data_IF_436577469501
#
_entry.id   IF_436577469501
#
_cell.length_a   1.000
_cell.length_b   1.000
_cell.length_c   1.000
_cell.angle_alpha   90.00
_cell.angle_beta   90.00
_cell.angle_gamma   90.00
#
_symmetry.space_group_name_H-M   'P 1'
#
loop_
_entity.id
_entity.type
_entity.pdbx_description
1 polymer ?
#
# COMPACT_ATOMS: atom_id res chain seq x y z
N UNK A 1 31.08 3.95 3.63
CA UNK A 1 30.08 2.99 2.95
C UNK A 1 30.70 2.48 1.35
N UNK A 2 31.33 1.16 1.67
CA UNK A 2 32.41 0.57 0.67
C UNK A 2 31.27 -0.56 0.07
N UNK A 3 30.84 0.15 -0.82
CA UNK A 3 30.12 -0.82 -1.95
C UNK A 3 31.17 -2.11 -2.74
N UNK A 4 31.07 -3.58 -1.74
CA UNK A 4 31.74 -4.16 -2.85
C UNK A 4 30.95 -4.84 -3.47
N UNK A 5 31.32 -5.11 -5.16
CA UNK A 5 30.82 -5.48 -5.93
C UNK A 5 29.53 -4.96 -7.12
N UNK A 6 29.87 -3.25 -7.23
CA UNK A 6 29.13 -3.09 -8.22
C UNK A 6 29.60 -3.03 -9.34
N UNK A 7 28.93 -3.49 -10.54
CA UNK A 7 29.67 -3.89 -11.44
C UNK A 7 29.78 -2.19 -12.37
N UNK A 8 30.66 -2.03 -12.83
CA UNK A 8 31.21 -0.76 -13.59
C UNK A 8 30.10 -0.19 -14.47
N UNK A 9 30.02 1.47 -14.35
CA UNK A 9 28.80 2.08 -15.14
C UNK A 9 29.13 1.67 -16.75
N UNK A 10 27.77 0.85 -16.68
CA UNK A 10 28.24 0.90 -18.01
C UNK A 10 28.52 2.18 -19.51
N UNK A 11 29.34 2.50 -20.17
CA UNK A 11 29.88 3.32 -20.82
C UNK A 11 28.15 3.39 -21.78
N UNK A 12 28.01 4.87 -22.12
CA UNK A 12 27.13 5.19 -23.07
C UNK A 12 27.75 4.83 -24.35
N UNK A 13 27.08 3.49 -25.26
CA UNK A 13 26.71 3.14 -26.39
C UNK A 13 25.59 2.82 -26.42
N UNK A 14 25.10 3.51 -27.59
CA UNK A 14 24.01 3.62 -28.42
C UNK A 14 23.50 1.91 -28.34
N UNK A 15 22.39 1.30 -27.67
CA UNK A 15 21.92 0.45 -27.32
C UNK A 15 21.36 -0.41 -28.52
N UNK A 16 22.19 -0.66 -29.03
CA UNK A 16 22.37 -1.99 -30.48
C UNK A 16 21.46 -2.71 -29.33
N UNK A 17 20.15 -3.75 -30.26
CA UNK A 17 19.35 -5.05 -29.69
C UNK A 17 20.61 -6.31 -30.23
N UNK A 18 20.48 -6.85 -29.00
CA UNK A 18 21.26 -8.07 -29.38
C UNK A 18 20.38 -9.62 -29.43
N UNK A 19 20.43 -10.31 -30.36
CA UNK A 19 19.29 -11.07 -30.24
C UNK A 19 19.56 -11.98 -28.57
N UNK A 20 18.74 -12.65 -28.60
CA UNK A 20 18.95 -13.82 -26.94
C UNK A 20 18.24 -15.08 -27.72
N UNK A 21 18.79 -16.18 -27.14
CA UNK A 21 18.84 -16.98 -26.97
C UNK A 21 17.45 -17.53 -26.64
N UNK A 22 16.10 -18.14 -27.18
CA UNK A 22 15.28 -18.28 -27.47
C UNK A 22 14.56 -19.04 -26.21
N UNK A 23 15.36 -20.03 -24.89
CA UNK A 23 15.02 -20.67 -24.13
C UNK A 23 16.09 -20.44 -22.96
N UNK A 24 16.66 -19.50 -22.70
CA UNK A 24 17.64 -19.42 -21.54
C UNK A 24 16.67 -19.56 -20.53
N UNK A 25 17.23 -20.49 -19.35
CA UNK A 25 16.42 -20.64 -17.95
C UNK A 25 16.08 -18.82 -17.72
N UNK A 26 15.11 -18.53 -17.05
CA UNK A 26 15.24 -17.37 -16.39
C UNK A 26 16.55 -17.12 -15.26
N UNK A 27 16.69 -15.71 -15.16
CA UNK A 27 17.83 -15.60 -14.38
C UNK A 27 17.71 -15.15 -13.04
N UNK A 28 18.62 -15.70 -12.04
CA UNK A 28 18.57 -15.53 -10.82
C UNK A 28 18.07 -13.95 -10.53
N UNK A 29 16.79 -13.51 -10.06
CA UNK A 29 17.06 -12.24 -9.47
C UNK A 29 17.51 -12.03 -7.88
N UNK A 30 18.40 -11.18 -7.66
CA UNK A 30 18.99 -10.48 -6.38
C UNK A 30 17.79 -9.87 -5.57
N UNK A 31 17.36 -10.56 -4.79
CA UNK A 31 16.54 -9.90 -3.50
C UNK A 31 17.45 -8.92 -2.71
N UNK A 32 16.63 -7.77 -2.47
CA UNK A 32 16.62 -6.78 -1.70
C UNK A 32 15.98 -6.97 -0.45
N UNK A 33 16.92 -6.66 0.86
CA UNK A 33 16.94 -7.16 2.19
C UNK A 33 16.48 -5.66 2.34
N UNK A 34 15.51 -5.29 3.40
CA UNK A 34 15.37 -4.06 4.53
C UNK A 34 14.91 -4.68 5.80
N UNK A 35 15.49 -3.71 6.57
CA UNK A 35 15.37 -4.05 8.33
C UNK A 35 15.11 -3.10 9.05
N UNK A 36 13.38 -2.78 9.22
CA UNK A 36 12.92 -2.06 10.17
C UNK A 36 13.60 -1.67 11.73
N UNK A 37 13.76 -0.94 12.41
CA UNK A 37 14.37 -0.97 13.94
C UNK A 37 13.98 0.21 14.71
N UNK A 38 13.37 0.06 15.85
CA UNK A 38 12.61 0.52 16.81
C UNK A 38 13.95 1.19 17.65
N UNK A 39 15.10 2.34 16.75
CA UNK A 39 16.32 2.41 17.30
C UNK A 39 15.61 3.30 18.10
N UNK A 40 14.59 4.69 18.51
CA UNK A 40 14.44 5.49 19.68
C UNK A 40 13.51 4.50 20.64
N UNK A 41 13.25 3.72 21.02
CA UNK A 41 12.67 3.00 21.79
C UNK A 41 13.21 1.44 21.88
N UNK A 42 14.23 1.43 22.36
CA UNK A 42 15.20 0.55 22.63
C UNK A 42 14.50 -0.47 23.87
N UNK A 43 14.79 -1.52 23.63
CA UNK A 43 14.59 -2.20 25.01
C UNK A 43 15.56 -2.40 25.78
N UNK A 44 15.57 -2.12 27.49
CA UNK A 44 16.58 -2.09 28.47
C UNK A 44 17.23 -3.47 27.98
N UNK A 45 16.80 -4.24 27.79
CA UNK A 45 18.40 -5.35 28.10
C UNK A 45 17.54 -7.03 26.77
N UNK A 46 18.49 -7.81 26.79
CA UNK A 46 17.85 -9.25 26.06
C UNK A 46 17.01 -9.79 26.57
N UNK A 47 16.69 -9.91 27.55
CA UNK A 47 15.52 -10.78 28.35
C UNK A 47 14.06 -9.77 28.04
N UNK A 48 14.36 -8.73 27.89
CA UNK A 48 12.98 -7.83 27.71
C UNK A 48 12.64 -8.06 26.20
N UNK A 49 13.40 -7.73 25.21
CA UNK A 49 13.30 -8.31 23.88
C UNK A 49 13.15 -9.58 23.79
N UNK A 50 13.48 -10.47 24.09
CA UNK A 50 12.66 -11.85 24.22
C UNK A 50 11.74 -11.97 24.63
N UNK A 51 10.96 -11.60 25.88
CA UNK A 51 9.71 -11.55 25.54
C UNK A 51 8.86 -10.79 24.85
N UNK A 52 9.09 -9.38 24.44
CA UNK A 52 8.64 -8.87 23.27
C UNK A 52 8.45 -9.98 22.54
N UNK A 53 9.45 -10.28 22.09
CA UNK A 53 9.36 -11.60 20.56
C UNK A 53 8.71 -12.80 20.63
N UNK A 54 8.38 -13.08 22.18
CA UNK A 54 7.45 -14.31 22.43
C UNK A 54 6.46 -13.54 22.19
N UNK A 55 5.81 -12.50 22.58
CA UNK A 55 4.20 -11.51 22.83
C UNK A 55 4.00 -11.35 21.34
N UNK A 56 5.04 -10.57 20.28
CA UNK A 56 4.49 -10.69 18.80
C UNK A 56 4.49 -11.87 18.17
N UNK A 57 4.66 -13.12 18.65
CA UNK A 57 4.46 -14.21 17.53
C UNK A 57 3.34 -15.15 18.07
N UNK A 58 2.43 -14.69 19.47
CA UNK A 58 1.92 -15.31 19.89
C UNK A 58 0.66 -16.27 19.39
N UNK A 59 0.22 -15.18 18.41
CA UNK A 59 -0.94 -15.37 17.39
C UNK A 59 -0.89 -14.79 16.40
N UNK A 60 -1.65 -15.19 15.21
CA UNK A 60 -1.69 -14.40 13.95
C UNK A 60 -2.20 -12.57 14.19
N UNK A 61 -3.05 -12.09 15.17
CA UNK A 61 -3.43 -11.03 15.09
C UNK A 61 -2.22 -10.11 15.44
N UNK A 62 -0.95 -10.42 16.85
CA UNK A 62 0.17 -10.13 17.22
C UNK A 62 1.02 -9.72 15.93
N UNK A 63 1.50 -11.01 15.19
CA UNK A 63 2.21 -11.09 13.87
C UNK A 63 1.93 -10.33 13.05
N UNK A 64 0.76 -9.97 12.67
CA UNK A 64 0.42 -8.77 11.37
C UNK A 64 0.26 -7.58 12.21
N UNK A 65 0.30 -7.01 13.26
CA UNK A 65 0.42 -5.66 14.11
C UNK A 65 1.47 -5.57 14.22
N UNK A 66 2.26 -6.26 13.95
CA UNK A 66 4.20 -6.18 14.53
C UNK A 66 4.50 -6.25 12.75
N UNK A 67 4.09 -6.85 12.02
CA UNK A 67 4.71 -6.71 10.50
C UNK A 67 4.18 -5.60 9.79
N UNK A 68 2.91 -5.23 10.31
CA UNK A 68 2.12 -3.46 9.62
C UNK A 68 3.18 -2.67 10.24
N UNK A 69 3.40 -2.27 11.69
CA UNK A 69 4.22 -1.42 11.66
C UNK A 69 5.41 -1.55 11.32
N UNK A 70 6.01 -2.76 11.35
CA UNK A 70 7.22 -2.42 10.39
C UNK A 70 7.85 -2.15 8.73
N UNK A 71 6.74 -2.69 7.90
CA UNK A 71 6.38 -2.03 6.50
C UNK A 71 5.67 -0.88 6.40
N UNK A 72 4.93 -0.41 7.57
CA UNK A 72 4.52 0.81 7.23
C UNK A 72 5.71 1.74 7.51
N UNK A 73 6.48 1.62 8.25
CA UNK A 73 8.12 2.53 8.51
C UNK A 73 8.99 2.62 7.23
N UNK A 74 8.97 1.18 6.81
CA UNK A 74 9.93 1.12 5.36
C UNK A 74 8.84 1.95 4.56
N UNK A 75 8.06 1.94 4.41
CA UNK A 75 7.17 2.56 3.44
C UNK A 75 7.04 4.35 3.40
N UNK A 76 7.42 4.62 4.61
CA UNK A 76 7.61 6.32 5.28
C UNK A 76 8.84 6.62 4.31
N UNK A 77 9.85 5.66 4.55
CA UNK A 77 11.03 5.96 4.30
C UNK A 77 11.18 5.77 2.80
N UNK A 78 10.49 5.07 2.22
CA UNK A 78 10.58 4.85 0.88
C UNK A 78 9.72 6.02 0.29
N UNK A 79 8.28 6.51 0.83
CA UNK A 79 7.42 7.62 0.45
C UNK A 79 8.34 9.03 0.46
N UNK A 80 9.11 9.56 1.24
CA UNK A 80 10.27 10.01 1.81
C UNK A 80 11.18 10.17 0.67
N UNK A 81 11.57 9.14 0.40
CA UNK A 81 13.10 9.01 -0.72
C UNK A 81 12.12 9.67 -2.09
N UNK A 82 10.90 8.94 -2.47
CA UNK A 82 10.31 9.45 -3.49
C UNK A 82 10.27 11.08 -4.02
N UNK A 83 9.34 11.59 -2.83
CA UNK A 83 9.46 12.87 -2.75
C UNK A 83 11.04 13.76 -2.88
N UNK A 84 11.51 13.18 -1.91
CA UNK A 84 13.25 13.85 -2.08
C UNK A 84 13.93 13.26 -3.20
N UNK A 85 13.76 12.27 -4.41
CA UNK A 85 14.50 12.02 -5.27
C UNK A 85 13.61 12.76 -6.65
N UNK A 86 12.39 13.47 -6.17
CA UNK A 86 11.49 13.47 -7.12
C UNK A 86 10.93 12.19 -8.68
N UNK A 87 10.96 11.13 -7.60
CA UNK A 87 10.81 9.49 -8.50
C UNK A 87 9.46 9.39 -8.64
N UNK A 88 8.15 9.41 -8.91
CA UNK A 88 7.05 8.33 -8.91
C UNK A 88 6.57 7.13 -9.03
N UNK A 89 8.03 6.46 -9.57
CA UNK A 89 8.62 5.07 -9.66
C UNK A 89 8.59 4.39 -8.59
N UNK A 90 8.91 4.92 -7.40
CA UNK A 90 9.18 4.29 -6.29
C UNK A 90 8.17 3.44 -5.40
N UNK A 91 8.57 1.86 -5.67
CA UNK A 91 7.53 1.02 -5.65
C UNK A 91 7.21 0.85 -3.80
N UNK A 92 5.52 0.45 -2.89
CA UNK A 92 5.37 0.65 -2.17
C UNK A 92 5.62 -0.70 -1.84
N UNK A 93 5.98 -1.20 -0.69
CA UNK A 93 6.03 -2.74 0.19
C UNK A 93 4.68 -2.88 0.67
N UNK A 94 4.20 -4.12 0.50
CA UNK A 94 3.24 -5.18 0.92
C UNK A 94 4.12 -6.30 1.89
N UNK A 95 3.25 -7.21 2.62
CA UNK A 95 3.76 -8.26 3.58
C UNK A 95 3.66 -9.48 2.49
N UNK A 96 2.55 -9.43 1.76
CA UNK A 96 2.41 -10.38 1.09
C UNK A 96 3.17 -10.75 -0.05
N UNK A 97 3.97 -10.04 -0.69
CA UNK A 97 4.89 -9.93 -2.16
C UNK A 97 6.16 -10.01 -0.73
N UNK A 98 6.87 -9.99 0.42
CA UNK A 98 7.69 -10.34 0.96
C UNK A 98 8.00 -12.01 0.46
N UNK A 99 9.41 -12.31 0.16
CA UNK A 99 9.86 -13.44 -0.26
C UNK A 99 10.07 -14.52 1.44
N UNK A 100 9.97 -13.35 2.25
CA UNK A 100 10.14 -13.94 4.09
C UNK A 100 10.12 -12.51 5.15
N UNK A 101 9.39 -12.94 5.70
CA UNK A 101 9.71 -11.52 6.92
C UNK A 101 10.14 -12.40 7.94
N UNK A 102 10.74 -11.63 8.85
CA UNK A 102 11.50 -12.13 9.98
C UNK A 102 11.24 -11.04 11.16
N UNK A 103 10.56 -11.58 12.49
CA UNK A 103 10.56 -10.61 13.94
C UNK A 103 11.77 -11.14 14.67
N UNK A 104 12.21 -10.16 15.15
CA UNK A 104 13.76 -10.28 15.89
C UNK A 104 14.22 -9.20 16.90
N UNK A 105 15.42 -10.16 17.55
CA UNK A 105 16.34 -8.58 18.28
C UNK A 105 17.80 -8.68 18.19
N UNK A 106 18.48 -7.69 18.93
CA UNK A 106 19.82 -7.79 18.42
C UNK A 106 20.50 -6.65 19.04
N UNK A 107 21.82 -6.41 18.67
CA UNK A 107 22.01 -5.12 19.22
C UNK A 107 22.00 -4.49 17.85
N UNK A 108 21.81 -3.03 18.19
CA UNK A 108 21.74 -1.94 16.98
C UNK A 108 22.74 -2.07 15.87
N UNK A 109 23.88 -2.32 16.17
CA UNK A 109 24.85 -2.29 14.53
C UNK A 109 24.36 -3.72 14.35
N UNK A 110 24.22 -4.81 15.19
CA UNK A 110 23.68 -5.89 14.60
C UNK A 110 23.04 -6.12 13.37
N UNK A 111 21.89 -5.67 13.76
CA UNK A 111 20.34 -5.60 13.20
C UNK A 111 20.59 -4.89 12.08
N UNK A 112 21.10 -3.37 12.24
CA UNK A 112 21.59 -2.68 11.06
C UNK A 112 22.17 -3.56 9.97
N UNK A 113 23.34 -4.02 10.03
CA UNK A 113 23.84 -5.61 9.25
C UNK A 113 22.50 -6.68 8.59
N UNK A 114 21.23 -6.42 9.23
CA UNK A 114 20.72 -7.86 8.97
C UNK A 114 20.83 -9.28 9.58
N UNK A 115 21.38 -8.58 10.72
CA UNK A 115 22.17 -9.85 11.76
C UNK A 115 21.15 -10.02 13.45
N UNK A 116 20.43 -10.95 13.51
CA UNK A 116 19.70 -10.92 14.76
C UNK A 116 20.43 -11.96 15.57
N UNK A 117 20.54 -11.92 17.24
CA UNK A 117 20.32 -12.53 18.12
C UNK A 117 19.24 -13.70 18.27
N UNK A 118 18.19 -13.02 18.47
CA UNK A 118 16.99 -14.25 17.55
C UNK A 118 16.25 -13.59 17.01
N UNK A 119 15.73 -14.55 15.78
CA UNK A 119 14.23 -14.46 14.81
C UNK A 119 13.49 -15.59 14.82
N UNK A 120 12.28 -15.18 14.79
CA UNK A 120 11.40 -15.94 14.26
C UNK A 120 11.08 -15.28 12.12
N UNK A 121 10.81 -15.94 11.58
CA UNK A 121 10.15 -16.29 10.29
C UNK A 121 8.83 -16.84 10.58
N UNK A 122 8.17 -15.45 10.01
CA UNK A 122 6.81 -15.63 10.15
C UNK A 122 5.80 -15.51 8.75
N UNK A 123 4.51 -16.34 8.69
CA UNK A 123 3.43 -16.63 7.74
C UNK A 123 2.64 -15.93 7.50
N UNK A 124 3.17 -14.96 6.91
CA UNK A 124 2.40 -13.50 6.27
C UNK A 124 0.78 -13.92 5.30
N UNK A 125 1.10 -14.99 4.76
CA UNK A 125 -0.06 -15.13 3.81
C UNK A 125 -1.05 -16.45 4.93
N UNK A 126 -0.74 -16.83 5.95
CA UNK A 126 -1.42 -17.72 6.37
C UNK A 126 -2.94 -17.15 6.89
N UNK A 127 -3.95 -18.41 6.98
CA UNK A 127 -5.60 -17.30 7.55
C UNK A 127 -7.00 -17.49 6.21
N UNK A 128 -6.56 -16.73 5.06
CA UNK A 128 -7.10 -17.22 3.71
C UNK A 128 -7.54 -18.31 3.33
N UNK A 129 -8.40 -18.94 3.45
CA UNK A 129 -9.27 -20.62 2.44
C UNK A 129 -8.72 -20.35 1.86
N UNK A 130 -7.85 -21.46 0.80
CA UNK A 130 -7.37 -21.39 -0.48
C UNK A 130 -8.17 -21.40 -1.62
N UNK A 131 -9.51 -21.78 -1.64
CA UNK A 131 -11.02 -21.48 -2.12
C UNK A 131 -11.07 -20.22 -2.33
N UNK A 132 -11.79 -19.27 -0.88
CA UNK A 132 -11.51 -18.04 -0.99
C UNK A 132 -10.13 -16.91 -1.72
N UNK A 133 -9.32 -17.10 -1.28
CA UNK A 133 -8.43 -16.77 -2.30
C UNK A 133 -8.13 -16.66 -3.59
N UNK A 134 -8.24 -17.90 -4.44
CA UNK A 134 -8.81 -18.23 -5.29
C UNK A 134 -9.71 -17.49 -6.20
N UNK A 135 -10.93 -17.40 -5.52
CA UNK A 135 -12.12 -16.55 -6.12
C UNK A 135 -11.56 -14.87 -5.80
N UNK A 136 -10.93 -14.33 -5.21
CA UNK A 136 -10.56 -13.79 -5.10
C UNK A 136 -9.74 -13.01 -6.04
N UNK A 137 -8.34 -13.53 -6.35
CA UNK A 137 -7.29 -13.43 -7.38
C UNK A 137 -8.13 -13.64 -8.54
N UNK A 138 -8.81 -14.52 -9.20
CA UNK A 138 -8.95 -14.20 -10.38
C UNK A 138 -9.87 -13.03 -11.29
N UNK A 139 -11.05 -12.30 -10.24
CA UNK A 139 -11.56 -11.30 -11.03
C UNK A 139 -10.68 -10.01 -11.36
N UNK A 140 -9.38 -9.66 -10.15
CA UNK A 140 -8.86 -8.66 -10.58
C UNK A 140 -7.90 -8.89 -12.12
N UNK A 141 -7.44 -10.39 -13.01
CA UNK A 141 -7.23 -10.44 -13.61
C UNK A 141 -8.02 -10.66 -14.99
N UNK A 142 -9.42 -11.23 -14.81
CA UNK A 142 -10.60 -10.82 -15.72
C UNK A 142 -10.46 -9.26 -16.03
N UNK A 143 -11.25 -8.33 -15.04
CA UNK A 143 -10.72 -6.71 -15.26
C UNK A 143 -10.13 -6.16 -16.23
N UNK A 144 -8.54 -7.16 -15.64
CA UNK A 144 -7.42 -6.40 -16.31
C UNK A 144 -7.32 -7.02 -17.76
N UNK A 145 -8.06 -7.86 -17.80
CA UNK A 145 -7.67 -8.78 -19.15
C UNK A 145 -9.02 -7.77 -20.10
N UNK A 146 -9.86 -7.01 -19.44
CA UNK A 146 -10.86 -6.43 -20.52
C UNK A 146 -10.13 -5.04 -20.81
N UNK A 147 -9.68 -4.72 -20.18
CA UNK A 147 -8.99 -3.45 -19.86
C UNK A 147 -8.42 -3.17 -21.22
N UNK A 148 -7.21 -4.35 -20.99
CA UNK A 148 -5.95 -4.85 -21.98
C UNK A 148 -6.91 -4.85 -23.69
N UNK A 149 -7.86 -5.58 -23.27
CA UNK A 149 -8.39 -6.15 -24.63
C UNK A 149 -9.51 -4.32 -25.13
N UNK A 150 -9.46 -3.69 -24.36
CA UNK A 150 -10.01 -2.26 -24.90
C UNK A 150 -11.80 -2.45 -24.67
N UNK A 151 -12.54 -3.39 -23.70
CA UNK A 151 -13.74 -4.24 -23.46
C UNK A 151 -14.09 -3.11 -22.24
N UNK A 152 -13.18 -2.64 -21.75
CA UNK A 152 -13.31 -1.95 -19.96
C UNK A 152 -12.80 -0.54 -20.50
N UNK A 153 -12.91 0.35 -19.05
CA UNK A 153 -12.15 1.31 -19.14
C UNK A 153 -12.32 1.39 -17.47
N UNK A 154 -11.08 1.85 -16.48
CA UNK A 154 -10.91 2.62 -15.73
C UNK A 154 -11.61 3.93 -15.41
N UNK A 155 -12.39 4.31 -14.54
CA UNK A 155 -12.99 5.84 -14.22
C UNK A 155 -11.99 6.35 -13.38
N UNK A 156 -12.18 7.44 -13.70
CA UNK A 156 -10.91 8.27 -13.55
C UNK A 156 -10.95 8.39 -11.60
N UNK A 157 -11.83 8.31 -10.78
CA UNK A 157 -12.75 7.86 -9.96
C UNK A 157 -11.48 7.06 -9.17
N UNK A 158 -11.02 5.96 -9.41
CA UNK A 158 -10.81 4.81 -9.36
C UNK A 158 -9.50 4.78 -8.65
N UNK A 159 -8.31 5.25 -9.41
CA UNK A 159 -6.72 5.54 -9.14
C UNK A 159 -6.50 6.51 -7.86
N UNK A 160 -7.73 7.74 -7.80
CA UNK A 160 -7.67 8.71 -6.70
C UNK A 160 -7.87 7.70 -5.15
N UNK A 161 -9.16 7.27 -5.76
CA UNK A 161 -9.41 6.42 -4.24
C UNK A 161 -8.55 5.49 -3.37
N UNK A 162 -7.92 4.72 -4.61
CA UNK A 162 -6.82 3.59 -3.82
C UNK A 162 -5.56 4.46 -3.69
N UNK A 163 -4.82 5.68 -4.20
CA UNK A 163 -4.36 6.22 -3.44
C UNK A 163 -4.69 7.51 -2.49
N UNK A 164 -6.15 7.70 -1.74
CA UNK A 164 -6.85 8.36 -0.72
C UNK A 164 -6.84 7.56 0.23
N UNK A 165 -6.91 6.11 0.25
CA UNK A 165 -7.15 5.30 1.13
C UNK A 165 -5.71 4.63 1.32
N UNK A 166 -4.38 4.76 0.76
CA UNK A 166 -3.22 4.35 1.08
C UNK A 166 -2.41 5.66 1.64
N UNK A 167 -2.56 6.61 1.32
CA UNK A 167 -2.36 7.66 2.07
C UNK A 167 -2.92 7.76 3.70
N UNK A 168 -4.84 7.91 3.77
CA UNK A 168 -4.92 8.02 5.06
C UNK A 168 -4.47 6.24 5.71
N UNK A 169 -4.36 5.47 5.35
CA UNK A 169 -3.65 4.35 6.15
C UNK A 169 -2.24 4.44 6.41
N UNK A 170 -1.40 5.11 5.88
CA UNK A 170 0.06 5.35 6.46
C UNK A 170 0.27 7.12 7.37
N UNK A 171 -1.35 7.56 7.33
CA UNK A 171 -1.17 8.86 8.35
C UNK A 171 -0.74 9.85 7.38
N UNK A 172 -1.14 9.88 6.25
CA UNK A 172 -0.95 11.27 5.27
C UNK A 172 -2.01 12.11 4.99
N UNK A 173 -2.70 12.85 6.00
CA UNK A 173 -3.95 12.63 5.73
C UNK A 173 -4.29 14.15 5.25
N UNK A 174 -3.11 14.95 4.80
CA UNK A 174 -3.62 15.77 3.72
C UNK A 174 -3.47 15.33 2.28
N UNK A 175 -2.67 14.39 1.96
CA UNK A 175 -2.49 13.79 0.41
C UNK A 175 -3.68 13.37 0.77
N UNK A 176 -4.47 12.33 1.78
CA UNK A 176 -5.43 11.45 1.13
C UNK A 176 -6.80 12.60 0.56
N UNK A 177 -6.77 13.29 1.70
CA UNK A 177 -7.97 14.39 1.89
C UNK A 177 -8.13 15.38 0.56
N UNK A 178 -6.69 15.93 -0.07
CA UNK A 178 -7.04 16.28 -1.40
C UNK A 178 -7.13 15.27 -2.25
N UNK A 179 -6.70 14.21 -2.59
CA UNK A 179 -7.06 13.13 -3.31
C UNK A 179 -8.26 12.61 -3.19
N UNK A 180 -9.07 12.40 -2.12
CA UNK A 180 -10.79 12.39 -1.86
C UNK A 180 -11.24 13.13 -2.70
N UNK A 181 -11.24 14.48 -2.18
CA UNK A 181 -11.94 15.76 -2.90
C UNK A 181 -12.40 15.55 -4.27
N UNK A 182 -11.14 15.13 -4.80
CA UNK A 182 -11.08 15.00 -7.01
C UNK A 182 -11.76 13.48 -7.31
N UNK A 183 -11.07 12.74 -6.05
CA UNK A 183 -12.14 11.13 -6.10
C UNK A 183 -13.45 11.27 -6.45
N UNK A 184 -14.69 12.06 -5.20
CA UNK A 184 -15.58 11.99 -4.80
C UNK A 184 -16.62 13.23 -6.28
N UNK A 185 -15.63 14.29 -6.59
CA UNK A 185 -16.37 15.07 -8.17
C UNK A 185 -15.74 14.13 -9.03
N UNK A 186 -15.21 13.50 -9.12
CA UNK A 186 -14.66 12.27 -10.64
C UNK A 186 -16.18 11.72 -10.20
N UNK A 187 -15.80 10.36 -9.00
CA UNK A 187 -17.85 9.55 -8.69
C UNK A 187 -18.64 10.37 -9.18
N UNK A 188 -18.74 11.34 -8.80
CA UNK A 188 -20.45 11.85 -9.21
C UNK A 188 -20.28 12.31 -10.55
N UNK A 189 -19.73 13.03 -11.30
CA UNK A 189 -19.78 13.12 -12.93
C UNK A 189 -19.63 11.98 -13.92
N UNK A 190 -18.54 10.48 -12.78
CA UNK A 190 -18.67 9.74 -13.82
C UNK A 190 -19.83 8.17 -13.69
N UNK A 191 -20.24 8.52 -12.22
CA UNK A 191 -21.10 7.07 -11.58
C UNK A 191 -22.64 7.42 -10.76
N UNK A 192 -22.40 8.90 -10.88
CA UNK A 192 -24.18 9.09 -10.62
C UNK A 192 -25.61 8.44 -11.34
N UNK A 193 -25.00 8.04 -12.48
CA UNK A 193 -26.42 7.31 -13.40
C UNK A 193 -26.18 5.84 -13.66
N UNK A 194 -24.81 5.29 -13.34
CA UNK A 194 -24.31 4.16 -14.03
C UNK A 194 -24.72 2.73 -13.57
N UNK A 195 -25.03 3.26 -12.27
CA UNK A 195 -26.17 1.96 -12.25
C UNK A 195 -27.86 2.46 -11.84
N UNK A 196 -28.73 1.64 -12.46
CA UNK A 196 -30.07 1.89 -11.75
C UNK A 196 -30.40 1.14 -10.63
N UNK A 197 -29.99 1.40 -9.54
CA UNK A 197 -30.19 0.49 -8.40
C UNK A 197 -30.30 1.70 -7.22
N UNK A 198 -31.42 1.50 -6.70
CA UNK A 198 -31.74 2.49 -5.42
C UNK A 198 -30.82 2.62 -4.40
N UNK A 199 -29.98 2.02 -3.99
CA UNK A 199 -28.83 1.48 -3.42
C UNK A 199 -27.92 2.40 -3.84
N UNK A 200 -27.54 2.39 -5.05
CA UNK A 200 -26.59 3.48 -5.96
C UNK A 200 -27.17 4.78 -5.50
N UNK A 201 -28.41 5.31 -6.29
CA UNK A 201 -28.30 6.64 -5.92
C UNK A 201 -28.72 7.42 -4.53
N UNK A 202 -28.97 6.39 -3.60
CA UNK A 202 -28.64 6.86 -2.40
C UNK A 202 -27.23 6.92 -1.71
N UNK A 203 -26.78 5.94 -1.97
CA UNK A 203 -25.32 6.48 -1.96
C UNK A 203 -24.34 7.44 -2.61
N UNK A 204 -24.81 7.92 -3.95
CA UNK A 204 -24.48 8.99 -4.70
C UNK A 204 -25.06 10.28 -4.16
N UNK A 205 -26.53 10.54 -3.36
CA UNK A 205 -26.82 11.25 -3.11
C UNK A 205 -26.32 11.79 -1.25
N UNK A 206 -26.08 10.80 -0.95
CA UNK A 206 -25.35 10.68 0.40
C UNK A 206 -23.63 11.50 0.31
N UNK A 207 -23.41 10.98 -0.95
CA UNK A 207 -21.64 11.86 -1.43
C UNK A 207 -21.67 12.92 -1.73
N UNK A 208 -22.89 13.32 -2.67
CA UNK A 208 -23.58 15.02 -3.16
C UNK A 208 -23.55 15.56 -1.56
N UNK A 209 -24.14 15.11 -0.80
CA UNK A 209 -24.18 15.90 0.48
C UNK A 209 -23.17 15.99 1.09
N UNK A 210 -22.07 15.39 1.34
CA UNK A 210 -21.00 15.25 1.71
C UNK A 210 -19.81 15.98 0.84
N UNK A 211 -20.05 16.58 -0.46
CA UNK A 211 -18.83 16.74 -1.11
C UNK A 211 -18.58 18.26 -0.56
N UNK A 212 -19.56 19.23 -0.05
CA UNK A 212 -19.16 20.98 0.76
C UNK A 212 -18.23 20.24 1.87
N UNK A 213 -18.21 19.39 2.67
CA UNK A 213 -17.40 19.38 3.53
C UNK A 213 -15.98 18.46 3.47
N UNK A 214 -16.24 17.67 2.57
CA UNK A 214 -14.71 17.28 1.68
C UNK A 214 -13.93 18.16 1.05
N UNK A 215 -14.50 18.98 0.61
CA UNK A 215 -13.80 20.32 -0.29
C UNK A 215 -13.71 21.41 0.98
N UNK A 216 -13.89 21.40 1.98
CA UNK A 216 -13.57 22.98 3.00
C UNK A 216 -12.51 21.95 4.25
N UNK A 217 -12.91 20.53 4.35
CA UNK A 217 -11.68 19.53 4.36
C UNK A 217 -10.10 19.87 3.91
N UNK A 218 -10.53 19.44 2.38
CA UNK A 218 -9.19 19.79 1.45
C UNK A 218 -8.31 21.14 1.33
N UNK A 219 -9.16 21.95 1.44
CA UNK A 219 -8.90 23.83 1.66
C UNK A 219 -8.27 23.88 3.00
N UNK A 220 -9.07 23.32 4.06
CA UNK A 220 -8.56 23.52 5.36
C UNK A 220 -6.50 22.90 5.66
N UNK A 221 -6.50 21.45 5.11
CA UNK A 221 -5.19 21.16 5.27
C UNK A 221 -4.71 22.05 3.99
N UNK A 222 -4.63 22.77 3.14
CA UNK A 222 -3.24 23.90 2.50
C UNK A 222 -3.08 24.66 3.49
N UNK A 223 -3.50 24.76 4.56
CA UNK A 223 -3.10 25.65 5.63
C UNK A 223 -3.00 25.38 7.01
N UNK A 224 -3.47 24.10 7.22
CA UNK A 224 -2.62 23.55 8.71
C UNK A 224 -3.23 22.34 8.70
N UNK A 225 -2.88 21.34 10.08
CA UNK A 225 -3.80 20.11 10.24
C UNK A 225 -4.96 20.00 10.61
N UNK A 226 -5.73 18.81 10.35
CA UNK A 226 -7.52 18.35 10.37
C UNK A 226 -7.64 18.00 11.57
N UNK A 227 -8.72 18.52 12.28
CA UNK A 227 -9.02 17.94 13.56
C UNK A 227 -9.86 17.18 13.27
N UNK A 228 -9.23 15.90 14.65
CA UNK A 228 -9.62 14.59 14.65
C UNK A 228 -11.57 14.51 13.93
N UNK A 229 -12.38 15.31 14.34
CA UNK A 229 -14.09 15.21 14.08
C UNK A 229 -13.90 15.78 12.27
N UNK A 230 -12.92 16.07 11.39
CA UNK A 230 -12.45 16.05 10.13
C UNK A 230 -12.00 14.81 9.71
N UNK A 231 -11.33 14.57 10.11
CA UNK A 231 -10.25 13.52 9.53
C UNK A 231 -11.23 11.99 9.83
N UNK A 232 -12.21 12.23 10.96
CA UNK A 232 -13.21 10.78 11.23
C UNK A 232 -14.14 11.24 9.64
N UNK A 233 -14.92 12.23 9.50
CA UNK A 233 -15.94 12.56 8.39
C UNK A 233 -14.99 12.61 6.76
N UNK A 234 -14.16 12.48 7.34
CA UNK A 234 -13.24 12.19 5.19
C UNK A 234 -12.83 10.71 5.46
N UNK A 235 -12.52 9.86 6.42
CA UNK A 235 -12.76 8.38 6.44
C UNK A 235 -13.92 7.84 6.19
N UNK A 236 -14.59 8.15 6.41
CA UNK A 236 -16.39 7.88 6.09
C UNK A 236 -16.50 8.03 5.14
N UNK A 237 -16.37 9.53 4.23
CA UNK A 237 -16.52 9.69 2.75
C UNK A 237 -15.75 8.73 2.21
N UNK A 238 -14.49 8.61 2.40
CA UNK A 238 -13.68 7.53 1.51
C UNK A 238 -14.80 5.89 1.70
N UNK A 239 -15.16 5.83 2.90
CA UNK A 239 -15.82 4.39 2.54
C UNK A 239 -17.04 4.78 2.25
N UNK A 240 -17.61 5.33 2.05
CA UNK A 240 -18.41 5.28 1.04
C UNK A 240 -18.91 5.40 -0.91
N UNK A 241 -17.29 6.09 -0.80
CA UNK A 241 -16.65 6.35 -2.37
C UNK A 241 -16.35 4.82 -2.45
N UNK A 242 -16.04 4.12 -1.69
CA UNK A 242 -14.93 2.49 -2.13
C UNK A 242 -16.66 1.91 -1.83
N UNK A 243 -17.68 2.06 -1.05
CA UNK A 243 -18.71 1.27 -1.42
C UNK A 243 -19.26 1.34 -2.67
N UNK A 244 -19.59 2.64 -3.21
CA UNK A 244 -20.03 3.14 -4.80
C UNK A 244 -19.16 2.18 -5.56
N UNK A 245 -17.61 2.08 -5.52
CA UNK A 245 -16.86 1.35 -6.58
C UNK A 245 -17.14 -0.16 -6.12
N UNK A 246 -17.29 -0.83 -5.20
CA UNK A 246 -17.81 -1.51 -4.83
C UNK A 246 -18.68 -2.34 -5.00
N UNK A 247 -19.99 -1.75 -5.15
CA UNK A 247 -21.21 -2.29 -5.88
C UNK A 247 -21.10 -2.19 -7.39
N UNK A 248 -20.49 -1.41 -8.22
CA UNK A 248 -20.15 -1.37 -9.23
C UNK A 248 -19.83 -2.25 -9.99
N UNK A 249 -18.87 -2.77 -9.45
CA UNK A 249 -17.58 -4.12 -9.88
C UNK A 249 -18.89 -5.57 -9.72
N UNK A 250 -19.32 -4.95 -8.77
CA UNK A 250 -20.37 -6.57 -8.36
C UNK A 250 -22.18 -6.61 -9.72
N UNK A 251 -22.44 -5.35 -9.54
CA UNK A 251 -23.66 -5.41 -10.30
C UNK A 251 -23.33 -4.83 -11.72
N UNK A 252 -22.11 -4.47 -12.29
CA UNK A 252 -21.95 -3.83 -13.83
C UNK A 252 -21.04 -5.61 -14.35
N UNK A 253 -20.67 -6.40 -13.97
CA UNK A 253 -20.22 -7.39 -14.22
C UNK A 253 -21.62 -8.59 -14.92
#
# INVERSE_FOLDING_TARGET
MQTIAAPPRPSRRRRRPRGSEAAAPPPELPLARATSIRAFEPYDGPEEAAIWLAGATVNENTIDAAVEFGIALLNDALHAHAIAATDPHVATLSPERAVAVRLGYGSGEAIAEGAFSEAREVDVVAGVSRRKRRQEELRPQERVAAVLRGRERFAACEPLLLRARADLDAGRRREATLQLRIGVEAILAELSAALDDDDHRRDIASLEERLPAVEAAAEGTLTGDLSPETEAAIRESLELAERILRRRRLLAS
#
